data_IF_130289573518
#
_entry.id   IF_130289573518
#
_cell.length_a   1.000
_cell.length_b   1.000
_cell.length_c   1.000
_cell.angle_alpha   90.00
_cell.angle_beta   90.00
_cell.angle_gamma   90.00
#
_symmetry.space_group_name_H-M   'P 1'
#
loop_
_entity.id
_entity.type
_entity.pdbx_description
1 polymer ?
#
# COMPACT_ATOMS: atom_id res chain seq x y z
N UNK A 1 4.46 -7.76 -11.55
CA UNK A 1 4.54 -6.94 -10.42
C UNK A 1 3.85 -8.53 -8.97
N UNK A 2 4.60 -8.40 -7.80
CA UNK A 2 4.05 -9.23 -6.75
C UNK A 2 2.87 -8.50 -6.58
N UNK A 3 1.91 -9.69 -5.86
CA UNK A 3 0.20 -9.37 -5.41
C UNK A 3 0.67 -7.83 -3.67
N UNK A 4 1.70 -8.21 -3.30
CA UNK A 4 1.92 -7.40 -1.82
C UNK A 4 1.98 -6.10 -2.81
N UNK A 5 2.79 -5.83 -3.67
CA UNK A 5 3.08 -4.67 -4.77
C UNK A 5 1.33 -3.38 -5.19
N UNK A 6 0.43 -4.65 -5.86
CA UNK A 6 -0.78 -4.31 -6.09
C UNK A 6 -1.36 -4.10 -5.09
N UNK A 7 -1.21 -4.46 -4.00
CA UNK A 7 -2.07 -4.03 -3.18
C UNK A 7 -1.76 -2.67 -2.46
N UNK A 8 -0.74 -2.64 -2.02
CA UNK A 8 -0.43 -0.78 -2.00
C UNK A 8 -0.58 0.12 -3.13
N UNK A 9 -0.69 -0.29 -4.49
CA UNK A 9 -1.12 0.52 -5.17
C UNK A 9 -2.68 0.21 -5.42
N UNK A 10 -3.22 -0.52 -4.80
CA UNK A 10 -4.56 -0.86 -4.90
C UNK A 10 -5.07 0.24 -3.91
N UNK A 11 -4.43 0.40 -2.43
CA UNK A 11 -4.93 1.22 -1.50
C UNK A 11 -4.94 2.45 -1.71
N UNK A 12 -3.87 2.93 -2.73
CA UNK A 12 -3.63 4.12 -2.75
C UNK A 12 -4.71 4.75 -3.53
N UNK A 13 -4.81 3.68 -4.37
CA UNK A 13 -5.70 3.85 -5.80
C UNK A 13 -7.60 4.22 -4.76
N UNK A 14 -7.90 3.43 -4.18
CA UNK A 14 -9.05 3.59 -3.44
C UNK A 14 -9.00 4.94 -2.18
N UNK A 15 -8.05 5.27 -2.44
CA UNK A 15 -7.78 6.30 -1.14
C UNK A 15 -8.51 7.57 -2.01
N UNK A 16 -8.20 7.51 -3.48
CA UNK A 16 -8.53 8.57 -3.87
C UNK A 16 -7.77 10.07 -3.52
N UNK A 17 -6.87 10.24 -3.20
CA UNK A 17 -6.02 11.31 -2.38
C UNK A 17 -4.74 10.84 -1.88
N UNK A 18 -3.84 11.51 -2.13
CA UNK A 18 -2.12 11.16 -1.55
C UNK A 18 -2.61 10.69 -0.09
N UNK A 19 -1.64 9.51 -0.36
CA UNK A 19 -1.17 8.66 1.25
C UNK A 19 -0.07 9.29 1.38
N UNK A 20 -0.28 9.20 2.99
CA UNK A 20 1.20 9.39 3.90
C UNK A 20 1.82 8.24 4.09
N UNK A 21 3.04 8.21 4.21
CA UNK A 21 3.70 7.09 4.48
C UNK A 21 3.08 6.09 5.43
N UNK A 22 3.07 7.23 7.09
CA UNK A 22 2.30 5.86 7.75
C UNK A 22 1.09 5.93 7.37
N UNK A 23 0.05 6.58 6.81
CA UNK A 23 -1.06 6.14 6.69
C UNK A 23 -0.73 5.02 6.29
N UNK A 24 0.26 4.60 4.83
CA UNK A 24 0.15 3.26 4.13
C UNK A 24 0.25 2.08 5.10
N UNK A 25 1.53 2.82 6.01
CA UNK A 25 1.85 1.82 6.52
C UNK A 25 1.18 0.88 7.17
N UNK A 26 0.39 1.54 8.02
CA UNK A 26 -0.25 1.18 8.96
C UNK A 26 -1.54 0.39 8.54
N UNK A 27 -2.38 0.80 7.47
CA UNK A 27 -3.13 -0.23 6.28
C UNK A 27 -2.75 -1.42 5.66
N UNK A 28 -1.11 -1.25 5.62
CA UNK A 28 -0.61 -2.74 5.44
C UNK A 28 -0.86 -3.53 6.61
N UNK A 29 0.26 -2.71 7.74
CA UNK A 29 -0.49 -3.60 8.81
C UNK A 29 -1.79 -4.13 9.37
N UNK A 30 -2.60 -3.68 9.07
CA UNK A 30 -3.37 -3.81 9.84
C UNK A 30 -4.58 -5.23 8.48
N UNK A 31 -4.05 -4.95 7.00
CA UNK A 31 -4.64 -5.75 6.09
C UNK A 31 -3.52 -7.20 6.54
N UNK A 32 -2.78 -6.90 7.23
CA UNK A 32 -2.05 -7.92 7.53
C UNK A 32 -2.41 -9.00 8.51
N UNK A 33 -2.91 -8.09 10.08
CA UNK A 33 -3.01 -8.97 10.95
C UNK A 33 -4.24 -8.96 11.28
N UNK A 34 -4.95 -8.07 10.79
CA UNK A 34 -6.86 -7.73 11.11
C UNK A 34 -7.68 -8.36 10.00
N UNK A 35 -7.61 -8.82 8.82
CA UNK A 35 -7.95 -9.46 7.92
C UNK A 35 -7.63 -10.95 7.46
N UNK A 36 -8.75 -12.03 7.18
CA UNK A 36 -8.68 -13.14 6.65
C UNK A 36 -7.38 -13.52 5.52
N UNK A 37 -7.16 -12.63 4.91
CA UNK A 37 -6.53 -13.05 3.03
C UNK A 37 -4.77 -12.48 4.16
N UNK A 38 -4.89 -12.16 4.83
CA UNK A 38 -3.03 -11.52 5.76
C UNK A 38 -2.51 -10.68 4.80
N UNK A 39 -3.25 -10.25 3.93
CA UNK A 39 -2.46 -9.60 2.98
C UNK A 39 -2.09 -10.52 1.94
N UNK A 40 -2.30 -11.86 1.60
CA UNK A 40 -1.85 -12.73 0.75
C UNK A 40 -0.40 -13.49 1.33
N UNK A 41 -0.10 -14.23 0.76
CA UNK A 41 1.10 -14.91 0.67
C UNK A 41 2.74 -14.06 0.76
N UNK A 42 3.24 -14.33 1.10
CA UNK A 42 4.59 -13.68 1.25
C UNK A 42 4.34 -12.14 1.45
N UNK A 43 3.16 -11.73 2.47
CA UNK A 43 3.39 -10.09 2.64
C UNK A 43 4.04 -9.81 3.14
N UNK A 44 4.28 -8.42 3.41
CA UNK A 44 4.91 -7.27 4.13
C UNK A 44 5.21 -7.87 5.91
N UNK A 45 6.42 -7.93 6.65
CA UNK A 45 6.56 -8.29 7.78
C UNK A 45 6.97 -6.55 8.63
N UNK A 46 6.22 -6.07 9.71
CA UNK A 46 6.60 -5.60 10.10
C UNK A 46 7.05 -5.60 11.53
N UNK A 47 7.99 -4.16 11.85
CA UNK A 47 8.74 -4.35 13.46
C UNK A 47 8.05 -2.99 13.71
N UNK A 48 8.01 -2.96 15.05
CA UNK A 48 7.20 -2.25 15.89
C UNK A 48 8.37 -0.63 15.90
N UNK A 49 8.10 0.60 15.34
CA UNK A 49 9.00 1.62 15.15
C UNK A 49 8.02 3.00 16.43
N UNK A 50 8.97 4.14 16.31
CA UNK A 50 8.29 5.51 17.23
C UNK A 50 7.05 5.40 17.00
N UNK A 51 6.36 5.86 15.87
CA UNK A 51 4.79 6.08 15.27
C UNK A 51 4.26 5.19 14.28
N UNK A 52 4.34 3.79 15.15
CA UNK A 52 4.00 2.27 15.09
C UNK A 52 4.54 1.73 14.42
N UNK A 53 4.03 0.35 13.21
CA UNK A 53 4.64 -0.51 12.17
C UNK A 53 5.23 0.11 11.65
N UNK A 54 6.96 -0.28 11.10
CA UNK A 54 7.43 0.19 10.58
C UNK A 54 8.16 -1.28 9.53
N UNK A 55 8.03 -0.96 8.16
CA UNK A 55 8.32 -2.10 7.45
C UNK A 55 9.28 -1.98 5.91
N UNK A 56 10.46 -2.02 6.02
CA UNK A 56 11.76 -1.69 5.48
C UNK A 56 11.49 -1.96 3.52
N UNK A 57 11.10 -3.48 3.63
CA UNK A 57 10.57 -3.41 2.61
C UNK A 57 9.74 -3.09 1.76
N UNK A 58 8.87 -2.72 2.45
CA UNK A 58 7.01 -1.90 2.14
C UNK A 58 7.62 -0.62 1.68
N UNK A 59 8.63 0.39 2.18
CA UNK A 59 9.46 1.49 1.84
C UNK A 59 9.94 1.17 0.46
N UNK A 60 10.98 0.29 0.59
CA UNK A 60 11.78 -0.07 -0.92
C UNK A 60 11.16 -0.26 -1.88
N UNK A 61 9.88 -1.30 -1.66
CA UNK A 61 9.05 -1.42 -3.19
C UNK A 61 7.77 -0.53 -3.17
N UNK A 62 7.81 0.96 -2.50
CA UNK A 62 6.72 1.57 -2.81
C UNK A 62 7.83 2.69 -3.63
N UNK A 63 9.11 2.84 -3.18
CA UNK A 63 10.20 3.27 -3.96
C UNK A 63 10.37 3.08 -5.90
N UNK A 64 10.60 1.55 -5.72
CA UNK A 64 10.11 0.88 -6.87
C UNK A 64 9.24 1.27 -7.75
N UNK A 65 8.02 1.46 -6.87
CA UNK A 65 6.88 1.68 -7.74
C UNK A 65 6.96 3.24 -8.73
N UNK A 66 7.64 4.17 -7.40
CA UNK A 66 7.31 5.27 -7.94
C UNK A 66 8.36 5.35 -8.70
N UNK A 67 9.51 4.82 -8.78
CA UNK A 67 10.47 4.93 -10.28
C UNK A 67 10.08 3.74 -11.62
N UNK A 68 9.24 3.69 -11.23
CA UNK A 68 8.43 2.56 -12.73
C UNK A 68 7.43 3.14 -12.88
N UNK A 69 6.86 4.19 -12.05
CA UNK A 69 6.06 5.35 -12.68
C UNK A 69 4.47 5.00 -11.91
N UNK A 70 4.33 4.10 -10.91
CA UNK A 70 2.72 3.54 -10.63
C UNK A 70 2.34 4.75 -9.68
N UNK A 71 3.61 5.12 -9.09
CA UNK A 71 3.39 5.92 -7.97
C UNK A 71 3.51 7.28 -8.13
N UNK A 72 3.58 8.42 -7.21
CA UNK A 72 4.69 9.43 -7.17
C UNK A 72 4.78 10.05 -6.10
N UNK A 73 5.77 10.64 -5.30
CA UNK A 73 5.87 11.47 -4.39
C UNK A 73 5.88 12.87 -4.12
N UNK A 74 4.79 13.05 -3.20
CA UNK A 74 4.14 14.10 -2.97
C UNK A 74 4.38 14.32 -1.62
N UNK A 75 3.65 15.26 -0.91
CA UNK A 75 3.12 15.24 0.47
C UNK A 75 1.33 15.81 0.36
N UNK A 76 1.23 15.27 1.71
CA UNK A 76 -0.11 15.69 2.42
C UNK A 76 0.42 16.47 3.81
N UNK A 77 -0.20 17.38 4.21
CA UNK A 77 -0.61 18.03 5.32
C UNK A 77 1.09 17.89 6.43
N UNK A 78 1.94 17.78 5.07
CA UNK A 78 3.27 18.75 5.76
C UNK A 78 4.18 17.38 5.66
N UNK A 79 3.41 16.32 5.60
CA UNK A 79 4.28 14.58 5.46
C UNK A 79 4.29 14.26 4.20
N UNK A 80 5.81 13.56 4.19
CA UNK A 80 5.74 12.63 2.90
C UNK A 80 4.89 11.61 2.74
N UNK A 81 4.47 11.73 1.50
CA UNK A 81 2.85 11.00 0.98
C UNK A 81 3.68 10.16 -0.71
N UNK A 82 2.24 9.39 -0.80
CA UNK A 82 2.85 8.66 -2.32
C UNK A 82 1.10 8.91 -2.78
N UNK A 83 1.30 9.28 -4.34
CA UNK A 83 0.02 9.33 -4.83
C UNK A 83 0.25 8.68 -5.75
N UNK A 84 -1.16 8.38 -6.41
CA UNK A 84 -1.14 7.52 -8.33
C UNK A 84 -0.55 8.19 -9.13
N UNK A 85 -0.03 7.59 -9.77
CA UNK A 85 0.21 8.11 -11.18
C UNK A 85 -0.67 7.95 -12.36
N UNK A 86 -0.87 8.64 -13.27
CA UNK A 86 -1.70 9.01 -14.46
C UNK A 86 -2.22 7.69 -15.00
N UNK A 87 -0.93 6.73 -14.84
CA UNK A 87 -1.55 5.64 -15.76
C UNK A 87 -1.60 4.08 -15.52
N UNK A 88 -2.22 4.53 -13.86
CA UNK A 88 -2.43 2.81 -13.07
C UNK A 88 -2.92 2.26 -13.10
N UNK A 89 -4.49 2.37 -13.61
CA UNK A 89 -5.63 1.55 -13.87
C UNK A 89 -5.61 0.11 -13.77
N UNK A 90 -4.89 -0.41 -15.42
CA UNK A 90 -5.04 -1.42 -15.82
C UNK A 90 -4.21 -2.22 -15.33
N UNK A 91 -3.29 -2.20 -14.26
CA UNK A 91 -2.46 -2.95 -13.73
C UNK A 91 -2.51 -3.66 -12.11
N UNK A 92 -3.98 -3.22 -11.73
CA UNK A 92 -4.44 -3.91 -10.15
C UNK A 92 -5.80 -4.42 -10.80
N UNK A 93 -5.65 -4.87 -11.62
CA UNK A 93 -7.26 -5.98 -11.84
C UNK A 93 -7.23 -7.09 -11.59
N UNK A 94 -5.68 -7.52 -11.09
CA UNK A 94 -5.72 -8.87 -11.38
C UNK A 94 -4.87 -9.51 -10.02
N UNK A 95 -5.70 -8.81 -8.74
CA UNK A 95 -5.40 -9.40 -7.77
C UNK A 95 -6.35 -10.39 -7.16
N UNK A 96 -6.28 -11.72 -6.10
CA UNK A 96 -7.40 -12.81 -5.64
C UNK A 96 -7.94 -11.67 -5.13
N UNK A 97 -9.52 -12.18 -5.42
CA UNK A 97 -10.78 -11.37 -4.84
C UNK A 97 -10.87 -11.20 -3.05
N UNK A 98 -10.35 -12.07 -2.49
CA UNK A 98 -10.00 -11.60 -0.95
C UNK A 98 -9.56 -11.19 -0.26
N UNK A 99 -8.49 -10.81 -1.19
CA UNK A 99 -7.65 -10.05 -1.42
C UNK A 99 -7.82 -8.28 -1.56
N UNK A 100 -8.49 -8.37 -2.46
CA UNK A 100 -8.92 -6.95 -3.00
C UNK A 100 -10.00 -6.35 -1.91
N UNK A 101 -11.10 -7.41 -1.65
CA UNK A 101 -11.83 -7.06 -0.43
C UNK A 101 -11.29 -6.83 0.62
N UNK A 102 -10.43 -7.65 1.66
CA UNK A 102 -9.94 -7.45 2.69
C UNK A 102 -8.95 -5.50 2.66
N UNK A 103 -8.45 -5.42 1.57
CA UNK A 103 -7.91 -4.22 1.03
C UNK A 103 -8.55 -3.10 1.01
N UNK A 104 -9.43 -3.13 0.24
CA UNK A 104 -10.63 -2.02 0.76
C UNK A 104 -11.47 -2.10 1.71
N UNK A 105 -11.54 -3.03 2.84
CA UNK A 105 -11.39 -3.10 4.01
C UNK A 105 -11.07 -1.75 4.94
N UNK A 106 -9.39 -1.92 4.71
CA UNK A 106 -8.94 -1.30 5.80
C UNK A 106 -8.59 0.13 5.44
N UNK A 107 -8.70 0.43 4.45
CA UNK A 107 -8.38 2.02 3.65
C UNK A 107 -9.75 2.79 4.34
N UNK A 108 -11.37 1.96 4.25
CA UNK A 108 -12.63 2.64 4.77
C UNK A 108 -12.05 3.10 6.22
#
# INVERSE_FOLDING_TARGET
MLNRQKCLLYMVELAGRPVTHLELTKWAFLLAHETPSHGGASFYDFLPYKYGPFSFALFHEADDLVRNGYLRDTKADGREAWARAAEVDARVGNMPGGLRADAARVVE
#
